data_IF_357450339546
#
_entry.id   IF_357450339546
#
_cell.length_a   1.000
_cell.length_b   1.000
_cell.length_c   1.000
_cell.angle_alpha   90.00
_cell.angle_beta   90.00
_cell.angle_gamma   90.00
#
_symmetry.space_group_name_H-M   'P 1'
#
loop_
_entity.id
_entity.type
_entity.pdbx_description
1 polymer ?
#
# COMPACT_ATOMS: atom_id res chain seq x y z
N UNK A 1 -4.01 -38.81 14.87
CA UNK A 1 -3.26 -36.87 14.12
C UNK A 1 -4.40 -35.43 14.67
N UNK A 2 -4.00 -34.57 15.52
CA UNK A 2 -4.74 -33.46 15.56
C UNK A 2 -5.13 -33.08 14.05
N UNK A 3 -6.38 -33.12 14.39
CA UNK A 3 -7.46 -32.39 12.73
C UNK A 3 -7.07 -30.88 12.68
N UNK A 4 -6.50 -30.10 11.81
CA UNK A 4 -6.32 -28.47 12.21
C UNK A 4 -7.51 -27.83 11.63
N UNK A 5 -8.52 -27.13 12.15
CA UNK A 5 -9.66 -26.58 11.96
C UNK A 5 -9.19 -26.13 10.33
N UNK A 6 -9.81 -26.04 8.63
CA UNK A 6 -9.86 -25.75 7.65
C UNK A 6 -9.50 -23.88 7.58
N UNK A 7 -9.90 -22.81 8.72
CA UNK A 7 -9.14 -21.33 8.83
C UNK A 7 -8.17 -21.21 9.21
N UNK A 8 -7.37 -22.35 9.89
CA UNK A 8 -5.83 -22.51 10.06
C UNK A 8 -4.80 -22.78 9.46
N UNK A 9 -5.83 -24.25 8.74
CA UNK A 9 -5.04 -24.49 7.68
C UNK A 9 -4.74 -23.52 6.36
N UNK A 10 -5.57 -23.08 5.83
CA UNK A 10 -5.52 -21.53 5.55
C UNK A 10 -4.69 -20.46 5.19
N UNK A 11 -4.45 -20.16 7.25
CA UNK A 11 -3.79 -19.29 7.21
C UNK A 11 -2.01 -19.86 7.49
N UNK A 12 -1.81 -20.73 7.59
CA UNK A 12 -0.75 -21.90 7.42
C UNK A 12 -0.06 -22.05 6.23
N UNK A 13 -0.79 -22.12 4.72
CA UNK A 13 -0.61 -21.94 3.55
C UNK A 13 -0.01 -20.37 3.23
N UNK A 14 -1.04 -19.23 3.75
CA UNK A 14 -0.35 -17.91 3.44
C UNK A 14 0.76 -17.70 4.05
N UNK A 15 0.99 -18.41 5.36
CA UNK A 15 2.73 -18.27 5.93
C UNK A 15 3.22 -18.66 5.25
N UNK A 16 3.49 -19.72 4.95
CA UNK A 16 4.27 -20.34 3.90
C UNK A 16 4.54 -20.12 2.82
N UNK A 17 3.58 -19.75 2.24
CA UNK A 17 3.75 -18.59 1.03
C UNK A 17 4.67 -17.39 0.77
N UNK A 18 4.29 -16.80 2.30
CA UNK A 18 5.61 -15.28 2.10
C UNK A 18 6.22 -15.57 3.29
N UNK A 19 7.03 -16.94 3.63
CA UNK A 19 7.72 -16.74 4.30
C UNK A 19 9.43 -16.17 4.01
N UNK A 20 9.90 -16.16 2.86
CA UNK A 20 10.69 -15.08 2.35
C UNK A 20 10.15 -13.79 3.06
N UNK A 21 9.58 -13.53 2.68
CA UNK A 21 8.89 -11.78 3.04
C UNK A 21 8.95 -11.48 4.51
N UNK A 22 8.42 -12.36 4.91
CA UNK A 22 8.44 -12.12 6.31
C UNK A 22 9.95 -12.56 6.96
N UNK A 23 10.87 -13.21 6.45
CA UNK A 23 12.03 -13.54 7.29
C UNK A 23 12.58 -12.04 6.92
N UNK A 24 12.45 -11.03 5.52
CA UNK A 24 12.86 -10.19 5.03
C UNK A 24 12.81 -9.11 6.15
N UNK A 25 11.92 -9.22 6.49
CA UNK A 25 11.23 -8.04 7.59
C UNK A 25 11.93 -7.81 8.52
N UNK A 26 12.52 -9.30 8.73
CA UNK A 26 13.34 -9.38 10.51
C UNK A 26 15.25 -8.57 9.42
N UNK A 27 15.47 -8.98 8.82
CA UNK A 27 16.97 -8.60 7.80
C UNK A 27 16.54 -7.28 7.65
N UNK A 28 15.79 -6.25 7.18
CA UNK A 28 15.60 -5.14 7.03
C UNK A 28 14.63 -4.18 7.85
N UNK A 29 14.91 -3.61 9.33
CA UNK A 29 14.11 -3.31 10.13
C UNK A 29 13.92 -2.19 9.66
N UNK A 30 14.91 -1.33 9.08
CA UNK A 30 14.37 0.12 8.50
C UNK A 30 13.10 0.12 7.03
N UNK A 31 12.81 -0.98 6.79
CA UNK A 31 11.92 -0.83 6.00
C UNK A 31 10.54 -1.50 6.26
N UNK A 32 10.13 -0.57 6.40
CA UNK A 32 8.54 -0.17 6.89
C UNK A 32 7.68 -0.53 6.25
N UNK A 33 6.11 -0.83 6.65
CA UNK A 33 4.77 -0.69 5.64
C UNK A 33 4.00 1.17 6.19
N UNK A 34 4.71 1.49 7.37
CA UNK A 34 4.12 2.88 7.77
C UNK A 34 3.96 4.16 6.72
N UNK A 35 5.13 4.04 5.77
CA UNK A 35 4.69 5.20 4.51
C UNK A 35 3.44 5.08 3.76
N UNK A 36 3.90 3.51 3.08
CA UNK A 36 2.74 2.63 2.34
C UNK A 36 1.35 2.55 3.25
N UNK A 37 1.30 2.41 4.37
CA UNK A 37 0.15 2.33 4.94
C UNK A 37 -0.37 4.07 5.14
N UNK A 38 0.14 4.96 5.32
CA UNK A 38 0.04 6.71 5.53
C UNK A 38 -0.60 7.14 4.42
N UNK A 39 -0.36 6.55 2.79
CA UNK A 39 -0.71 6.58 1.54
C UNK A 39 -2.12 6.14 1.90
N UNK A 40 -2.05 5.03 1.74
CA UNK A 40 -3.14 3.98 1.25
C UNK A 40 -4.48 5.15 2.62
N UNK A 41 -4.14 5.07 3.83
CA UNK A 41 -5.29 5.92 5.16
C UNK A 41 -5.27 7.26 4.17
N UNK A 42 -4.75 8.05 3.87
CA UNK A 42 -5.06 9.64 3.11
C UNK A 42 -5.68 9.13 1.63
N UNK A 43 -5.76 8.44 1.09
CA UNK A 43 -6.27 7.81 -0.52
C UNK A 43 -7.70 7.15 0.16
N UNK A 44 -7.98 6.77 1.49
CA UNK A 44 -9.40 6.40 2.02
C UNK A 44 -10.11 7.00 2.18
N UNK A 45 -9.00 8.78 2.89
CA UNK A 45 -9.69 9.64 3.48
C UNK A 45 -10.76 10.74 2.55
N UNK A 46 -9.33 11.00 1.81
CA UNK A 46 -10.26 11.49 0.09
C UNK A 46 -10.83 10.82 -0.19
N UNK A 47 -11.15 9.82 -0.44
CA UNK A 47 -12.13 8.77 -1.08
C UNK A 47 -13.63 9.35 -0.33
N UNK A 48 -13.83 9.45 0.98
CA UNK A 48 -14.57 9.81 1.66
C UNK A 48 -15.30 11.05 1.63
N UNK A 49 -13.83 11.98 1.54
CA UNK A 49 -14.30 13.81 1.44
C UNK A 49 -15.01 13.94 0.50
N UNK A 50 -14.44 13.37 -0.91
CA UNK A 50 -14.79 14.31 -1.95
C UNK A 50 -16.03 12.95 -2.63
N UNK A 51 -16.84 12.88 -2.24
CA UNK A 51 -18.32 13.17 -2.35
C UNK A 51 -18.21 12.15 -3.93
N UNK A 52 -17.52 11.72 -4.32
CA UNK A 52 -17.24 10.89 -5.79
C UNK A 52 -16.32 11.85 -6.67
N UNK A 53 -15.37 11.16 -7.74
CA UNK A 53 -15.23 11.53 -8.64
C UNK A 53 -15.75 11.23 -10.08
N UNK A 54 -16.05 12.20 -11.32
CA UNK A 54 -16.30 11.91 -12.28
C UNK A 54 -15.50 11.27 -13.58
N UNK A 55 -14.24 11.62 -13.02
CA UNK A 55 -13.31 10.82 -13.77
C UNK A 55 -11.82 10.40 -12.54
N UNK A 56 -11.39 8.79 -12.97
CA UNK A 56 -10.18 8.73 -12.87
C UNK A 56 -9.35 9.38 -12.41
N UNK A 57 -9.10 9.99 -13.59
CA UNK A 57 -7.57 10.54 -13.63
C UNK A 57 -7.74 11.92 -12.96
N UNK A 58 -8.56 12.50 -12.69
CA UNK A 58 -8.77 13.65 -11.78
C UNK A 58 -8.54 12.93 -10.67
N UNK A 59 -9.23 11.66 -9.75
CA UNK A 59 -8.58 11.25 -8.34
C UNK A 59 -7.51 11.18 -7.96
N UNK A 60 -7.02 10.48 -9.32
CA UNK A 60 -5.32 10.70 -9.20
C UNK A 60 -4.48 11.42 -9.10
N UNK A 61 -4.45 12.47 -10.09
CA UNK A 61 -4.06 14.08 -9.96
C UNK A 61 -4.41 14.51 -8.52
N UNK A 62 -4.87 14.26 -8.33
CA UNK A 62 -5.45 14.31 -6.74
C UNK A 62 -4.81 13.65 -5.53
N UNK A 63 -4.56 12.78 -5.83
CA UNK A 63 -3.57 12.07 -4.89
C UNK A 63 -2.50 12.16 -5.12
N UNK A 64 -1.91 12.59 -6.17
CA UNK A 64 -0.01 12.50 -6.86
C UNK A 64 0.17 13.69 -5.92
N UNK A 65 -0.86 15.05 -6.40
CA UNK A 65 -0.51 16.49 -5.54
C UNK A 65 -0.51 16.58 -3.67
N UNK A 66 -1.52 15.82 -3.83
CA UNK A 66 -1.82 15.86 -2.38
C UNK A 66 -0.88 14.93 -1.24
N UNK A 67 0.04 13.75 -2.13
CA UNK A 67 1.07 12.99 -1.48
C UNK A 67 2.00 13.56 -1.98
N UNK A 68 2.65 14.60 -2.47
CA UNK A 68 3.92 15.25 -2.99
C UNK A 68 4.46 14.23 -3.55
N UNK A 69 3.72 13.25 -4.10
CA UNK A 69 4.93 11.94 -5.16
C UNK A 69 4.62 12.80 -6.64
N UNK A 70 4.01 13.92 -7.00
CA UNK A 70 4.06 14.98 -8.28
C UNK A 70 5.53 15.28 -8.32
N UNK A 71 6.35 14.62 -9.46
CA UNK A 71 7.74 15.39 -9.74
C UNK A 71 7.02 16.50 -10.78
N UNK A 72 7.13 17.94 -10.86
CA UNK A 72 6.89 18.45 -12.05
C UNK A 72 7.95 18.63 -12.93
N UNK A 73 7.93 18.19 -14.24
CA UNK A 73 8.83 18.07 -15.11
C UNK A 73 9.59 19.52 -15.35
N UNK A 74 10.68 19.57 -14.71
CA UNK A 74 10.96 20.94 -14.92
C UNK A 74 11.91 20.48 -16.41
N UNK A 75 11.53 21.35 -17.35
CA UNK A 75 12.34 21.52 -18.64
C UNK A 75 13.41 21.75 -18.12
N UNK A 76 15.01 21.33 -17.85
CA UNK A 76 16.05 21.46 -17.83
C UNK A 76 16.57 22.39 -19.36
N UNK A 77 16.30 23.92 -18.98
CA UNK A 77 17.24 23.89 -20.30
C UNK A 77 18.26 23.97 -19.90
N UNK A 78 19.03 23.45 -20.75
CA UNK A 78 20.38 22.90 -21.00
C UNK A 78 21.37 24.16 -21.69
#
# INVERSE_FOLDING_TARGET
QLQLPAGLRRVLRSFKKYQTYIHNTFSYPGLTNGPIEGINNKIKVLKRTAYGYRNYSHFRDRILLMTRLYVPQTNKKD
#
